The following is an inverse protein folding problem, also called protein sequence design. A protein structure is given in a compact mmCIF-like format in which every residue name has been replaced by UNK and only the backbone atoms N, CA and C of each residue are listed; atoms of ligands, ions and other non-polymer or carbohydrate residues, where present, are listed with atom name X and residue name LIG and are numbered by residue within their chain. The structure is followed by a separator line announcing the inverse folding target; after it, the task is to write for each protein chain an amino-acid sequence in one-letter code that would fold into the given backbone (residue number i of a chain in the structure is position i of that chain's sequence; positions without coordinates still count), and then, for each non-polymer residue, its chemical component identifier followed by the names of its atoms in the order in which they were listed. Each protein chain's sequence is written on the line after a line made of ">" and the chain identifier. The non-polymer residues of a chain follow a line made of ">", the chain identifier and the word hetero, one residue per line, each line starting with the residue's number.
data_IF_566905889022
#
_entry.id   IF_566905889022
#
_cell.length_a   1.000
_cell.length_b   1.000
_cell.length_c   1.000
_cell.angle_alpha   90.00
_cell.angle_beta   90.00
_cell.angle_gamma   90.00
#
_symmetry.space_group_name_H-M   'P 1'
#
loop_
_entity.id
_entity.type
_entity.pdbx_description
1 polymer ?
#
# COMPACT_ATOMS: atom_id res chain seq x y z
N UNK A 1 4.20 16.27 8.86
CA UNK A 1 3.98 15.21 10.41
C UNK A 1 2.50 14.11 9.60
N UNK A 2 2.45 12.92 10.21
CA UNK A 2 1.11 12.03 9.61
C UNK A 2 -0.03 12.25 11.07
N UNK A 3 -1.09 11.34 10.62
CA UNK A 3 -1.63 11.84 11.64
C UNK A 3 -1.51 10.65 12.65
N UNK A 4 -0.70 9.52 12.72
CA UNK A 4 -0.39 8.52 13.29
C UNK A 4 0.92 9.53 14.26
N UNK A 5 1.47 10.61 13.92
CA UNK A 5 2.70 11.37 14.51
C UNK A 5 2.12 12.32 15.38
N UNK A 6 0.59 13.16 14.79
CA UNK A 6 0.12 14.02 15.66
C UNK A 6 -0.54 12.96 16.96
N UNK A 7 -1.74 12.14 17.05
CA UNK A 7 -2.20 10.89 18.04
C UNK A 7 -0.81 10.88 18.95
N UNK A 8 0.34 10.39 18.49
CA UNK A 8 1.33 10.07 19.31
C UNK A 8 1.98 11.26 20.47
N UNK A 9 2.41 12.06 19.27
CA UNK A 9 2.61 13.63 20.55
C UNK A 9 1.25 13.84 20.89
N UNK A 10 0.40 13.95 20.59
CA UNK A 10 -0.64 14.83 21.71
C UNK A 10 -1.10 13.89 23.06
N UNK A 11 -0.63 12.15 22.71
CA UNK A 11 -0.90 11.75 23.84
C UNK A 11 0.37 11.82 24.52
N UNK A 12 1.75 11.75 24.05
CA UNK A 12 3.14 12.08 24.84
C UNK A 12 2.83 13.35 25.88
N UNK A 13 2.34 14.44 25.27
CA UNK A 13 1.85 15.83 25.57
C UNK A 13 0.98 15.44 26.97
N UNK A 14 0.55 14.89 27.45
CA UNK A 14 0.31 14.57 28.77
C UNK A 14 0.53 13.44 29.69
N UNK A 15 2.30 12.94 29.45
CA UNK A 15 2.58 11.82 30.23
C UNK A 15 3.30 12.97 31.71
N UNK A 16 3.07 12.48 32.43
CA UNK A 16 2.76 12.89 34.08
C UNK A 16 1.56 13.63 34.59
N UNK A 17 0.09 13.59 33.48
CA UNK A 17 -1.03 13.72 34.35
C UNK A 17 -1.23 12.92 34.83
N UNK A 18 -1.58 13.37 35.90
CA UNK A 18 -1.93 11.93 37.11
C UNK A 18 -3.28 12.87 37.50
N UNK A 19 -4.78 11.63 38.54
CA UNK A 19 -5.25 11.71 39.48
C UNK A 19 -5.18 12.52 40.61
N UNK A 20 -5.73 13.27 40.82
CA UNK A 20 -5.87 14.06 42.28
C UNK A 20 -6.51 14.17 42.74
N UNK A 21 -7.10 13.00 44.66
CA UNK A 21 -6.09 11.95 44.62
C UNK A 21 -5.96 10.84 44.00
N UNK A 22 -4.92 10.04 44.02
CA UNK A 22 -4.96 8.81 43.16
C UNK A 22 -5.89 7.73 43.61
N UNK A 23 -6.53 7.53 42.44
CA UNK A 23 -7.87 6.13 42.08
C UNK A 23 -9.11 6.99 42.37
N UNK A 24 -9.06 8.49 42.37
CA UNK A 24 -10.15 9.37 42.53
C UNK A 24 -11.18 9.37 41.36
N UNK A 25 -10.27 9.01 40.18
CA UNK A 25 -10.60 9.20 38.38
C UNK A 25 -10.86 10.80 38.52
N UNK A 26 -10.21 12.00 38.90
CA UNK A 26 -10.21 13.22 39.10
C UNK A 26 -9.22 13.93 38.93
N UNK A 27 -9.15 15.10 38.85
CA UNK A 27 -7.83 16.35 38.68
C UNK A 27 -7.79 16.94 37.78
N UNK A 28 -7.36 18.13 37.55
CA UNK A 28 -7.45 19.29 36.59
C UNK A 28 -6.92 18.52 34.86
N UNK A 29 -6.01 17.91 34.95
CA UNK A 29 -5.59 17.38 33.81
C UNK A 29 -6.33 16.45 33.58
N UNK A 30 -6.74 15.43 34.30
CA UNK A 30 -7.76 14.52 34.26
C UNK A 30 -8.92 14.84 33.78
N UNK A 31 -9.89 15.98 34.34
CA UNK A 31 -11.14 16.47 33.94
C UNK A 31 -10.83 17.02 32.15
N UNK A 32 -9.51 18.01 32.32
CA UNK A 32 -9.61 18.34 30.86
C UNK A 32 -9.75 17.13 29.95
N UNK A 33 -9.26 15.77 29.99
CA UNK A 33 -9.24 14.81 29.25
C UNK A 33 -10.51 13.91 29.37
N UNK A 34 -11.05 14.13 30.20
CA UNK A 34 -12.24 13.80 30.41
C UNK A 34 -13.21 14.80 29.86
N UNK A 35 -13.15 15.70 29.27
CA UNK A 35 -14.06 16.78 29.16
C UNK A 35 -14.55 16.47 27.37
N UNK A 36 -13.53 15.51 26.71
CA UNK A 36 -13.58 14.90 25.36
C UNK A 36 -15.39 14.03 24.83
N UNK A 37 -15.56 13.53 26.22
CA UNK A 37 -16.73 12.68 26.45
C UNK A 37 -17.79 13.39 27.76
N UNK A 38 -17.45 14.27 28.31
CA UNK A 38 -18.43 14.51 29.29
C UNK A 38 -18.06 13.55 30.45
N UNK A 39 -17.44 12.05 30.54
CA UNK A 39 -17.82 11.53 31.28
C UNK A 39 -16.53 11.70 32.94
N UNK A 40 -16.95 12.87 33.61
CA UNK A 40 -16.29 13.12 34.77
C UNK A 40 -16.23 12.43 35.94
N UNK A 41 -15.08 12.03 36.43
CA UNK A 41 -14.57 11.44 37.40
C UNK A 41 -15.14 9.46 37.39
N UNK A 42 -14.84 9.74 36.07
CA UNK A 42 -15.19 8.17 35.75
C UNK A 42 -13.61 6.98 35.11
N UNK A 43 -13.55 5.98 35.29
CA UNK A 43 -12.39 5.63 34.20
C UNK A 43 -12.14 6.25 33.44
N UNK A 44 -10.52 6.74 32.72
CA UNK A 44 -11.28 7.78 31.98
C UNK A 44 -9.82 7.02 30.81
N UNK A 45 -9.51 5.88 30.45
CA UNK A 45 -8.89 4.73 29.36
C UNK A 45 -9.35 5.46 28.34
N UNK A 46 -10.88 5.26 27.80
CA UNK A 46 -10.98 5.29 26.57
C UNK A 46 -11.30 7.43 26.23
N UNK A 47 -11.68 7.72 27.54
CA UNK A 47 -11.65 9.17 27.35
C UNK A 47 -10.61 10.28 26.68
N UNK A 48 -9.31 9.06 27.72
CA UNK A 48 -8.25 10.08 27.09
C UNK A 48 -7.78 9.13 25.52
N UNK A 49 -7.65 8.15 24.86
CA UNK A 49 -7.77 7.69 23.59
C UNK A 49 -9.05 9.13 22.73
N UNK A 50 -10.55 9.29 23.20
CA UNK A 50 -10.73 10.22 22.35
C UNK A 50 -10.65 11.40 22.46
N UNK A 51 -9.83 11.69 23.63
CA UNK A 51 -9.16 13.19 23.79
C UNK A 51 -8.11 13.38 22.43
N UNK A 52 -6.95 12.15 22.50
CA UNK A 52 -6.11 11.99 22.14
C UNK A 52 -6.17 12.29 20.18
N UNK A 53 -6.88 11.56 19.92
CA UNK A 53 -7.54 11.44 18.66
C UNK A 53 -8.10 12.66 18.21
N UNK A 54 -9.25 13.34 19.01
CA UNK A 54 -9.94 14.86 18.68
C UNK A 54 -8.70 15.74 18.30
N UNK A 55 -7.69 16.15 19.71
CA UNK A 55 -6.31 16.50 19.57
C UNK A 55 -5.55 16.59 18.77
N UNK A 56 -5.46 15.60 17.77
CA UNK A 56 -4.74 15.10 16.01
C UNK A 56 -5.56 15.46 15.11
N UNK A 57 -7.04 15.89 15.19
CA UNK A 57 -7.79 16.33 14.07
C UNK A 57 -8.68 14.96 13.52
N UNK A 58 -8.44 13.77 14.05
CA UNK A 58 -9.70 12.42 14.19
C UNK A 58 -11.18 12.97 14.19
N UNK A 59 -11.74 12.69 13.51
CA UNK A 59 -13.28 12.84 13.45
C UNK A 59 -13.50 11.52 14.36
N UNK A 60 -13.99 12.21 15.88
CA UNK A 60 -14.63 11.20 16.63
C UNK A 60 -16.04 11.06 16.80
N UNK A 61 -16.30 11.78 16.07
CA UNK A 61 -18.23 11.82 16.27
C UNK A 61 -18.78 10.69 15.93
N UNK A 62 -18.48 9.58 15.93
CA UNK A 62 -19.05 7.77 15.66
C UNK A 62 -18.03 6.94 16.34
N UNK A 63 -17.27 7.68 17.09
CA UNK A 63 -15.88 6.23 17.88
C UNK A 63 -15.91 6.92 19.27
N UNK A 64 -16.42 8.53 19.41
CA UNK A 64 -15.54 8.83 20.96
C UNK A 64 -16.55 8.44 22.33
N UNK A 65 -15.92 8.09 23.18
CA UNK A 65 -16.59 7.27 24.39
C UNK A 65 -15.76 7.62 25.73
N UNK A 66 -16.72 7.22 26.66
CA UNK A 66 -15.53 6.91 27.88
C UNK A 66 -15.96 5.49 28.14
N UNK A 67 -16.32 4.63 27.14
CA UNK A 67 -16.52 3.08 28.26
C UNK A 67 -15.58 2.01 26.73
N UNK A 68 -14.91 1.25 27.59
CA UNK A 68 -14.23 0.09 26.23
C UNK A 68 -15.50 -0.50 25.41
N UNK A 69 -16.02 -1.10 25.96
CA UNK A 69 -17.34 -1.91 25.31
C UNK A 69 -17.88 -0.99 23.92
N UNK A 70 -18.29 0.16 24.49
CA UNK A 70 -18.91 1.20 23.10
C UNK A 70 -18.27 1.39 22.76
N UNK A 71 -16.91 1.43 22.58
CA UNK A 71 -15.78 1.84 21.77
C UNK A 71 -15.72 0.43 20.59
N UNK A 72 -15.25 -0.23 21.02
CA UNK A 72 -15.49 -1.73 20.24
C UNK A 72 -16.78 -1.84 19.13
N UNK A 73 -17.91 -1.67 20.26
CA UNK A 73 -19.32 -1.87 19.65
C UNK A 73 -19.14 -0.60 18.38
N UNK A 74 -19.00 0.41 18.96
CA UNK A 74 -19.27 1.68 17.71
C UNK A 74 -18.22 0.92 16.54
N UNK A 75 -16.61 0.67 17.04
CA UNK A 75 -15.88 0.77 15.90
C UNK A 75 -16.19 -1.04 14.93
N UNK A 76 -16.94 -1.87 15.72
CA UNK A 76 -17.55 -2.82 14.93
C UNK A 76 -18.56 -2.29 13.98
N UNK A 77 -19.58 -1.70 14.57
CA UNK A 77 -20.49 -0.55 13.67
C UNK A 77 -20.21 -0.16 12.16
N UNK A 78 -19.08 0.83 12.50
CA UNK A 78 -18.46 1.39 11.79
C UNK A 78 -17.05 0.83 10.42
N UNK A 79 -17.28 -0.61 10.87
CA UNK A 79 -16.19 -1.54 10.08
C UNK A 79 -14.64 -1.17 10.35
N UNK A 80 -14.54 -0.35 11.45
CA UNK A 80 -13.11 0.31 11.57
C UNK A 80 -12.00 -0.85 13.00
N UNK A 81 -12.50 -2.06 12.74
CA UNK A 81 -11.32 -3.19 13.72
C UNK A 81 -10.53 -3.56 12.82
N UNK A 82 -9.88 -3.45 13.12
CA UNK A 82 -8.37 -4.15 12.13
C UNK A 82 -7.32 -5.27 13.12
N UNK A 83 -7.43 -6.18 12.54
CA UNK A 83 -6.83 -7.47 12.92
C UNK A 83 -4.91 -7.05 13.53
N UNK A 84 -4.90 -6.17 12.35
CA UNK A 84 -3.34 -6.05 13.33
C UNK A 84 -3.63 -4.78 13.26
N UNK A 85 -2.63 -3.93 14.65
CA UNK A 85 -2.30 -2.64 15.13
C UNK A 85 -1.30 -1.82 13.76
N UNK A 86 -1.86 -0.39 13.64
CA UNK A 86 -1.06 0.57 13.49
C UNK A 86 -0.58 1.47 14.44
N UNK A 87 0.46 2.80 14.17
CA UNK A 87 0.76 3.66 15.58
C UNK A 87 -0.45 4.80 15.12
N UNK A 88 -0.60 4.63 16.22
CA UNK A 88 -1.79 5.91 16.49
C UNK A 88 -3.27 5.16 16.98
N UNK A 89 -3.51 3.85 16.57
CA UNK A 89 -4.48 3.25 17.05
C UNK A 89 -4.80 3.27 18.06
N UNK A 90 -6.22 2.47 18.70
CA UNK A 90 -6.25 2.44 20.25
C UNK A 90 -6.50 0.55 19.59
N UNK A 91 -5.45 0.35 20.75
CA UNK A 91 -5.97 -1.02 21.22
C UNK A 91 -6.81 -1.43 22.58
N UNK A 92 -7.80 -2.05 22.45
CA UNK A 92 -8.54 -2.52 23.52
C UNK A 92 -8.54 -4.06 24.13
N UNK A 93 -7.99 -3.71 24.94
CA UNK A 93 -8.15 -5.49 25.89
C UNK A 93 -9.88 -5.63 27.17
N UNK A 94 -9.77 -6.94 26.72
CA UNK A 94 -11.12 -7.44 27.89
C UNK A 94 -11.90 -6.36 27.81
N UNK A 95 -12.83 -5.43 26.35
CA UNK A 95 -13.97 -4.78 26.79
C UNK A 95 -14.99 -5.00 27.55
N UNK A 96 -15.25 -3.93 28.23
CA UNK A 96 -16.26 -4.07 29.21
C UNK A 96 -16.33 -3.37 30.55
N UNK A 97 -16.81 -3.88 31.77
CA UNK A 97 -16.29 -3.31 33.15
C UNK A 97 -14.94 -3.29 33.37
N UNK A 98 -13.89 -4.37 32.84
CA UNK A 98 -12.33 -4.44 33.43
C UNK A 98 -11.85 -4.31 32.09
N UNK A 99 -11.92 -3.90 30.89
CA UNK A 99 -11.53 -3.62 29.81
C UNK A 99 -10.91 -2.27 29.99
N UNK A 100 -9.76 -2.24 29.88
CA UNK A 100 -8.37 -0.77 29.41
C UNK A 100 -8.41 -0.94 27.80
N UNK A 101 -8.11 0.23 27.74
CA UNK A 101 -7.57 0.54 26.01
C UNK A 101 -6.29 1.69 25.84
N UNK A 102 -5.33 1.47 25.53
CA UNK A 102 -4.51 2.79 25.05
C UNK A 102 -3.87 2.63 23.40
N UNK A 103 -2.88 3.78 23.36
CA UNK A 103 -2.86 4.38 22.15
C UNK A 103 -1.44 3.60 21.90
N UNK A 104 -1.47 2.88 20.29
CA UNK A 104 -0.10 1.95 19.93
C UNK A 104 0.50 3.06 19.40
N UNK A 105 1.95 2.94 19.75
CA UNK A 105 3.04 3.91 19.40
C UNK A 105 3.68 3.23 18.68
N UNK A 106 3.63 1.91 18.48
CA UNK A 106 4.88 1.04 17.30
C UNK A 106 4.61 -0.48 17.90
N UNK A 107 4.20 -1.40 17.10
CA UNK A 107 4.68 -2.75 17.53
C UNK A 107 6.21 -3.18 18.24
N UNK A 108 6.35 -3.83 18.82
CA UNK A 108 7.82 -4.51 18.97
C UNK A 108 7.60 -6.26 19.00
N UNK A 109 8.08 -7.01 18.19
CA UNK A 109 7.82 -8.10 17.33
C UNK A 109 6.63 -8.33 17.03
N UNK A 110 6.25 -9.88 17.49
CA UNK A 110 4.88 -9.93 16.38
C UNK A 110 3.69 -10.32 17.67
N UNK A 111 4.29 -10.02 19.31
CA UNK A 111 3.35 -10.00 20.28
C UNK A 111 3.05 -9.02 21.02
N UNK A 112 3.81 -7.98 21.23
CA UNK A 112 3.56 -6.94 21.72
C UNK A 112 3.79 -5.44 21.26
N UNK A 113 3.65 -4.58 21.78
CA UNK A 113 3.62 -2.81 20.75
C UNK A 113 4.47 -2.27 22.65
N UNK A 114 4.61 -1.28 21.90
CA UNK A 114 4.97 0.03 22.90
C UNK A 114 3.25 1.04 22.87
N UNK A 115 2.96 1.40 23.67
CA UNK A 115 1.70 1.69 24.02
C UNK A 115 1.70 2.94 24.94
N UNK A 116 0.76 4.03 24.80
CA UNK A 116 0.33 5.18 25.88
C UNK A 116 -0.73 5.14 26.38
N UNK A 117 -1.32 4.96 27.39
CA UNK A 117 -2.41 4.83 28.46
C UNK A 117 -2.97 5.72 29.05
N UNK A 118 -4.12 6.31 29.33
CA UNK A 118 -4.60 7.06 30.72
C UNK A 118 -5.21 6.25 31.63
N UNK A 119 -5.27 6.38 32.47
CA UNK A 119 -5.80 5.93 33.86
C UNK A 119 -4.77 4.14 34.15
N UNK A 120 -4.09 4.35 33.47
CA UNK A 120 -2.73 3.37 33.73
C UNK A 120 -2.35 3.81 34.83
N UNK A 121 -2.62 3.05 36.29
CA UNK A 121 -1.70 3.26 37.28
C UNK A 121 -2.56 5.01 37.93
N UNK A 122 -3.33 5.16 37.51
CA UNK A 122 -4.36 6.47 37.63
C UNK A 122 -3.40 7.67 37.40
N UNK A 123 -2.77 7.41 36.08
CA UNK A 123 -2.13 8.10 35.34
C UNK A 123 -1.61 8.36 33.99
N UNK A 124 -1.45 9.29 32.72
CA UNK A 124 -1.19 8.32 31.77
C UNK A 124 0.54 8.33 31.72
N UNK A 125 0.72 7.26 31.11
CA UNK A 125 2.12 5.90 30.90
C UNK A 125 1.96 5.52 29.57
N UNK A 126 3.64 5.92 29.61
CA UNK A 126 4.10 4.75 27.87
C UNK A 126 4.81 3.77 28.74
N UNK A 127 4.36 2.37 28.08
CA UNK A 127 4.80 1.44 28.77
C UNK A 127 5.17 0.12 27.49
N UNK A 128 5.32 -0.97 27.53
CA UNK A 128 5.11 -2.12 26.37
C UNK A 128 4.18 -3.31 27.09
N UNK A 129 3.30 -3.26 26.20
CA UNK A 129 2.48 -4.32 25.99
C UNK A 129 2.45 -5.42 25.33
N UNK A 130 1.68 -6.54 25.96
CA UNK A 130 1.38 -7.30 24.76
C UNK A 130 0.36 -7.54 23.94
N UNK A 131 -0.25 -7.72 23.11
CA UNK A 131 -1.53 -7.05 22.32
C UNK A 131 -1.68 -8.35 21.29
N UNK A 132 -1.26 -9.84 21.74
CA UNK A 132 -1.64 -10.66 20.85
C UNK A 132 -2.35 -11.74 21.97
N UNK A 133 -3.49 -11.14 22.57
CA UNK A 133 -3.95 -11.84 23.50
C UNK A 133 -5.48 -11.84 22.98
N UNK A 134 -6.16 -13.26 23.65
CA UNK A 134 -8.17 -12.98 23.15
C UNK A 134 -8.60 -11.79 23.77
N UNK A 135 -9.40 -11.86 22.98
CA UNK A 135 -10.13 -10.21 23.73
C UNK A 135 -9.48 -9.47 23.52
N UNK A 136 -8.68 -8.85 22.21
CA UNK A 136 -7.97 -7.88 22.04
C UNK A 136 -8.50 -7.31 20.94
N UNK A 137 -8.67 -6.02 20.75
CA UNK A 137 -8.84 -5.76 19.01
C UNK A 137 -8.60 -4.11 18.86
N UNK A 138 -7.96 -4.46 17.80
CA UNK A 138 -7.57 -3.04 17.29
C UNK A 138 -8.54 -1.57 16.26
N UNK A 139 -8.49 -0.61 16.97
CA UNK A 139 -9.58 0.22 16.21
C UNK A 139 -9.10 1.14 15.44
N UNK A 140 -9.06 1.48 14.16
CA UNK A 140 -8.10 2.22 13.71
C UNK A 140 -9.16 2.91 12.66
N UNK A 141 -9.30 4.01 13.44
CA UNK A 141 -9.78 5.19 12.53
C UNK A 141 -9.59 5.39 11.04
N UNK A 142 -10.77 5.94 9.87
CA UNK A 142 -10.36 6.14 8.46
C UNK A 142 -8.85 6.99 8.49
N UNK A 143 -8.55 8.38 9.37
CA UNK A 143 -7.55 8.96 8.98
C UNK A 143 -6.23 8.47 9.25
N UNK A 144 -6.09 7.03 9.63
CA UNK A 144 -5.27 6.34 10.20
C UNK A 144 -4.92 4.96 9.01
N UNK A 145 -5.76 5.26 8.44
CA UNK A 145 -5.64 4.09 7.24
C UNK A 145 -4.66 4.22 6.02
N UNK A 146 -3.81 3.72 5.85
CA UNK A 146 -2.99 3.53 4.49
C UNK A 146 -3.61 3.69 3.77
N UNK A 147 -3.82 5.48 2.69
CA UNK A 147 -4.76 5.44 1.55
C UNK A 147 -3.85 4.28 0.85
N UNK A 148 -4.90 3.51 0.42
CA UNK A 148 -3.90 2.99 -1.04
C UNK A 148 -3.47 3.17 -2.05
N UNK A 149 -1.87 2.46 -2.55
CA UNK A 149 -1.51 3.28 -2.96
C UNK A 149 -1.58 2.45 -4.65
N UNK A 150 -1.80 3.31 -5.58
CA UNK A 150 -1.79 3.12 -6.63
C UNK A 150 -0.70 3.21 -7.74
N UNK A 151 -0.40 2.46 -8.66
CA UNK A 151 0.60 2.17 -9.82
C UNK A 151 -0.47 2.43 -10.72
N UNK A 152 -0.12 3.54 -11.93
CA UNK A 152 -0.72 3.47 -13.31
C UNK A 152 0.22 2.84 -14.05
N UNK A 153 0.17 1.43 -14.62
CA UNK A 153 0.89 0.54 -15.77
C UNK A 153 -0.03 1.14 -17.00
N UNK A 154 1.67 1.57 -18.05
CA UNK A 154 0.82 2.24 -19.31
C UNK A 154 1.32 0.97 -20.22
N UNK A 155 0.59 0.77 -21.22
CA UNK A 155 0.99 -0.16 -22.40
C UNK A 155 0.61 0.21 -23.46
N UNK A 156 1.68 -0.12 -24.43
CA UNK A 156 0.72 -0.08 -26.24
C UNK A 156 0.30 -1.24 -26.55
N UNK A 157 -0.90 -0.94 -26.97
CA UNK A 157 -1.59 -2.30 -27.51
C UNK A 157 -1.75 -2.20 -29.03
N UNK A 158 -1.54 -3.25 -29.91
CA UNK A 158 -1.66 -3.82 -31.02
C UNK A 158 -3.33 -4.56 -31.40
N UNK A 159 -3.87 -3.81 -31.81
CA UNK A 159 -5.36 -4.71 -31.59
C UNK A 159 -5.28 -6.28 -32.53
N UNK A 160 -4.62 -5.87 -33.19
CA UNK A 160 -4.64 -7.23 -34.53
C UNK A 160 -3.13 -8.04 -33.74
N UNK A 161 -2.51 -7.98 -32.57
CA UNK A 161 -1.64 -8.73 -31.86
C UNK A 161 -2.83 -9.83 -30.95
N UNK A 162 -2.51 -11.28 -30.80
CA UNK A 162 -2.68 -11.38 -29.86
C UNK A 162 -2.22 -11.15 -28.60
N UNK A 163 -3.43 -11.22 -27.48
CA UNK A 163 -3.21 -10.54 -26.40
C UNK A 163 -2.38 -11.22 -25.34
N UNK A 164 -1.12 -11.78 -26.00
CA UNK A 164 -0.62 -12.47 -24.84
C UNK A 164 1.06 -11.76 -24.36
N UNK A 165 0.82 -11.04 -23.16
CA UNK A 165 2.49 -11.08 -22.76
C UNK A 165 3.60 -10.27 -23.28
N UNK A 166 3.04 -8.72 -24.03
CA UNK A 166 4.70 -7.94 -23.75
C UNK A 166 4.68 -6.77 -22.71
N UNK A 167 4.96 -6.63 -21.76
CA UNK A 167 5.40 -5.99 -21.03
C UNK A 167 6.38 -5.09 -21.16
N UNK A 168 6.51 -3.33 -21.01
CA UNK A 168 7.69 -2.44 -21.12
C UNK A 168 9.27 -2.96 -20.14
N UNK A 169 10.48 -3.43 -21.21
CA UNK A 169 11.46 -3.07 -20.30
C UNK A 169 11.99 -1.78 -20.61
N UNK A 170 12.48 -1.62 -19.09
CA UNK A 170 13.25 -0.13 -19.07
C UNK A 170 14.96 -0.24 -19.13
N UNK A 171 15.38 -1.69 -19.49
CA UNK A 171 16.67 -1.94 -19.04
C UNK A 171 17.05 -2.90 -20.59
N UNK A 172 18.03 -2.84 -21.31
CA UNK A 172 18.77 -3.86 -22.33
C UNK A 172 18.86 -5.60 -21.13
N UNK A 173 19.63 -5.37 -20.53
CA UNK A 173 19.86 -6.58 -20.04
C UNK A 173 19.04 -7.35 -19.73
N UNK A 174 18.02 -7.04 -18.53
CA UNK A 174 17.04 -7.55 -18.46
C UNK A 174 15.68 -7.96 -20.09
N UNK A 175 16.09 -7.72 -20.61
CA UNK A 175 15.56 -7.92 -21.98
C UNK A 175 16.24 -9.20 -22.37
N UNK A 176 17.49 -9.29 -22.31
CA UNK A 176 18.17 -10.50 -22.93
C UNK A 176 17.84 -12.01 -22.08
N UNK A 177 17.62 -11.27 -20.83
CA UNK A 177 17.38 -12.37 -19.71
C UNK A 177 16.24 -12.84 -20.28
N UNK A 178 15.34 -12.11 -20.61
CA UNK A 178 13.59 -12.77 -20.47
C UNK A 178 13.55 -13.23 -22.04
N UNK A 179 14.41 -13.17 -22.74
CA UNK A 179 14.53 -13.61 -24.27
C UNK A 179 15.35 -15.06 -23.82
N UNK A 180 16.65 -15.12 -23.61
CA UNK A 180 17.16 -16.47 -22.86
C UNK A 180 15.87 -17.36 -22.36
N UNK A 181 15.18 -16.64 -21.08
CA UNK A 181 14.49 -17.75 -20.59
C UNK A 181 13.23 -18.56 -21.94
N UNK A 182 12.75 -17.37 -22.24
CA UNK A 182 12.34 -18.14 -23.06
C UNK A 182 12.00 -18.98 -24.40
N UNK A 183 13.32 -18.77 -24.92
CA UNK A 183 14.01 -19.41 -25.87
C UNK A 183 14.19 -20.77 -25.09
N UNK A 184 14.77 -21.01 -23.48
CA UNK A 184 14.88 -21.87 -22.81
C UNK A 184 13.39 -22.62 -22.86
N UNK A 185 12.09 -22.19 -22.75
CA UNK A 185 11.02 -22.73 -22.47
C UNK A 185 10.38 -22.89 -24.47
N UNK A 186 11.06 -23.43 -25.16
CA UNK A 186 10.85 -23.83 -26.75
C UNK A 186 10.01 -22.76 -27.07
N UNK A 187 10.17 -21.76 -27.02
CA UNK A 187 10.21 -20.05 -27.74
C UNK A 187 10.60 -19.97 -29.17
N UNK A 188 10.15 -19.59 -30.11
CA UNK A 188 11.00 -19.31 -31.44
C UNK A 188 11.63 -18.03 -31.64
N UNK A 189 12.62 -17.47 -31.75
CA UNK A 189 12.89 -16.02 -31.11
C UNK A 189 12.12 -15.46 -32.77
N UNK A 190 12.27 -16.10 -34.16
CA UNK A 190 11.47 -15.62 -35.37
C UNK A 190 10.30 -15.14 -35.21
N UNK A 191 9.89 -14.95 -34.39
CA UNK A 191 8.09 -14.21 -33.71
C UNK A 191 8.10 -13.66 -33.29
N UNK A 192 9.24 -12.26 -33.27
CA UNK A 192 8.97 -10.85 -32.19
C UNK A 192 9.78 -10.12 -32.67
N UNK A 193 9.01 -9.38 -33.14
CA UNK A 193 9.50 -7.61 -34.06
C UNK A 193 9.57 -6.73 -33.47
N UNK A 194 10.62 -6.47 -32.66
CA UNK A 194 11.21 -5.18 -32.26
C UNK A 194 10.80 -3.61 -32.36
N UNK A 195 10.16 -2.77 -31.57
CA UNK A 195 9.71 -1.37 -31.66
C UNK A 195 10.46 -0.94 -30.59
N UNK A 196 10.33 0.46 -31.44
CA UNK A 196 11.54 1.54 -30.54
C UNK A 196 11.03 2.28 -30.38
N UNK A 197 10.48 3.19 -28.95
CA UNK A 197 9.98 4.29 -29.07
C UNK A 197 11.22 5.43 -28.37
N UNK A 198 10.89 6.41 -29.44
CA UNK A 198 11.65 7.89 -29.16
C UNK A 198 11.13 8.81 -28.61
N UNK A 199 11.63 9.57 -28.22
CA UNK A 199 11.10 11.27 -28.36
C UNK A 199 12.06 12.45 -28.35
N UNK A 200 11.62 13.40 -28.80
CA UNK A 200 12.21 14.13 -28.98
C UNK A 200 12.85 15.10 -27.99
N UNK A 201 14.21 14.91 -28.02
CA UNK A 201 15.31 16.20 -26.82
C UNK A 201 16.27 16.80 -27.65
N UNK A 202 16.30 17.69 -27.31
CA UNK A 202 16.95 18.96 -28.26
C UNK A 202 17.05 18.77 -29.66
N UNK A 203 16.38 18.82 -30.49
CA UNK A 203 15.74 18.46 -31.68
C UNK A 203 16.35 16.84 -32.15
N UNK A 204 16.50 16.33 -31.54
CA UNK A 204 17.45 14.69 -31.74
C UNK A 204 16.05 13.80 -31.34
N UNK A 205 15.76 12.85 -31.94
CA UNK A 205 15.06 11.72 -31.67
C UNK A 205 16.10 10.56 -30.45
N UNK A 206 15.88 10.71 -29.36
CA UNK A 206 16.11 10.07 -28.37
C UNK A 206 15.31 8.32 -28.37
N UNK A 207 16.00 7.50 -28.38
CA UNK A 207 15.13 5.87 -28.01
C UNK A 207 15.21 5.78 -26.29
N UNK A 208 13.75 5.57 -25.95
CA UNK A 208 13.12 5.86 -24.48
C UNK A 208 12.72 4.59 -23.88
N UNK A 209 12.15 3.91 -25.01
CA UNK A 209 11.49 2.51 -24.38
C UNK A 209 11.57 0.98 -26.10
N UNK A 210 12.30 0.24 -26.04
CA UNK A 210 12.20 -1.08 -26.84
C UNK A 210 10.76 -2.19 -26.16
N UNK A 211 9.99 -2.46 -27.19
CA UNK A 211 8.73 -3.21 -27.19
C UNK A 211 8.91 -3.86 -28.20
N UNK A 212 8.13 -5.48 -27.84
CA UNK A 212 8.00 -6.43 -28.66
C UNK A 212 6.25 -6.15 -29.41
N UNK A 213 5.79 -6.71 -30.50
CA UNK A 213 4.45 -7.36 -31.20
C UNK A 213 4.72 -8.98 -31.16
N UNK A 214 3.86 -9.31 -30.60
CA UNK A 214 3.77 -11.10 -30.78
C UNK A 214 3.70 -11.11 -32.47
N UNK A 215 3.44 -12.89 -32.83
CA UNK A 215 3.62 -13.20 -34.14
C UNK A 215 2.22 -12.65 -34.46
N UNK A 216 2.07 -12.24 -35.51
CA UNK A 216 0.80 -12.20 -36.60
C UNK A 216 0.75 -13.84 -36.95
N UNK A 217 -0.32 -14.44 -36.97
CA UNK A 217 -0.98 -15.35 -37.68
C UNK A 217 -0.98 -15.29 -38.68
N UNK A 218 -0.07 -16.21 -39.59
CA UNK A 218 0.89 -16.23 -40.88
C UNK A 218 0.08 -15.96 -41.77
N UNK A 219 0.41 -14.35 -42.25
CA UNK A 219 0.22 -14.09 -44.01
C UNK A 219 -0.04 -15.56 -44.41
N UNK A 220 -1.25 -15.74 -45.47
CA UNK A 220 -1.18 -16.85 -46.09
C UNK A 220 0.07 -17.35 -47.29
N UNK A 221 0.75 -16.14 -47.49
CA UNK A 221 1.37 -16.03 -48.64
C UNK A 221 3.12 -16.80 -48.19
N UNK A 222 2.77 -17.29 -47.13
CA UNK A 222 3.88 -17.86 -46.77
C UNK A 222 4.80 -19.04 -47.23
N UNK A 223 4.48 -19.64 -48.16
CA UNK A 223 5.75 -20.77 -48.44
C UNK A 223 7.13 -20.64 -48.86
N UNK A 224 8.18 -20.94 -48.26
CA UNK A 224 9.56 -20.85 -48.61
C UNK A 224 9.73 -22.10 -47.83
N UNK A 225 10.29 -23.23 -48.70
CA UNK A 225 10.96 -24.41 -48.37
C UNK A 225 11.97 -24.70 -46.93
N UNK A 226 11.92 -25.56 -46.51
CA UNK A 226 13.09 -25.60 -45.09
C UNK A 226 14.64 -25.33 -45.62
N UNK A 227 14.79 -24.18 -44.60
CA UNK A 227 16.60 -23.91 -44.66
C UNK A 227 17.48 -24.66 -44.80
N UNK A 228 18.22 -25.32 -45.93
CA UNK A 228 19.11 -26.52 -45.77
C UNK A 228 20.02 -25.88 -44.50
N UNK A 229 20.59 -25.02 -44.13
CA UNK A 229 21.69 -25.02 -43.21
C UNK A 229 21.42 -23.78 -42.15
N UNK A 230 21.46 -24.34 -40.23
CA UNK A 230 21.49 -22.84 -39.52
C UNK A 230 22.45 -21.63 -40.01
N UNK A 231 23.66 -21.98 -40.79
CA UNK A 231 24.25 -20.69 -41.16
C UNK A 231 23.79 -19.77 -42.39
N UNK A 232 22.58 -20.52 -43.00
CA UNK A 232 21.45 -19.80 -43.88
C UNK A 232 20.53 -18.96 -42.81
N UNK A 233 20.29 -19.39 -41.48
CA UNK A 233 19.28 -19.23 -40.73
C UNK A 233 19.70 -17.56 -40.30
N UNK A 234 20.95 -17.74 -39.87
CA UNK A 234 21.53 -16.62 -39.43
C UNK A 234 22.00 -15.75 -40.46
N UNK A 235 22.37 -15.51 -41.52
CA UNK A 235 22.59 -14.38 -42.10
C UNK A 235 21.41 -13.19 -42.27
N UNK A 236 20.28 -14.19 -42.23
CA UNK A 236 18.48 -13.98 -42.64
C UNK A 236 18.25 -12.61 -41.71
N UNK A 237 18.55 -13.18 -40.15
CA UNK A 237 18.24 -11.62 -38.69
C UNK A 237 18.88 -11.11 -38.72
N UNK A 238 20.22 -11.16 -40.01
CA UNK A 238 21.08 -9.74 -40.15
C UNK A 238 20.93 -8.98 -41.55
N UNK A 239 19.54 -9.11 -41.82
CA UNK A 239 19.18 -8.27 -42.97
C UNK A 239 19.55 -6.99 -43.19
N UNK A 240 19.92 -6.26 -43.52
CA UNK A 240 21.29 -4.57 -43.58
C UNK A 240 19.54 -4.10 -43.37
N UNK A 241 19.41 -3.52 -42.06
CA UNK A 241 18.82 -2.48 -41.69
C UNK A 241 18.55 -1.14 -42.90
N UNK A 242 19.43 -0.87 -43.69
CA UNK A 242 19.64 -0.25 -44.84
C UNK A 242 18.66 -0.30 -46.04
N UNK A 243 18.33 -1.71 -46.08
CA UNK A 243 17.58 -2.29 -47.85
C UNK A 243 15.88 -2.61 -46.89
N UNK A 244 15.65 -2.78 -45.59
CA UNK A 244 14.46 -3.05 -45.57
C UNK A 244 13.45 -1.49 -45.44
N UNK A 245 13.15 -1.19 -46.30
CA UNK A 245 12.19 -0.24 -46.27
C UNK A 245 10.71 -0.71 -45.87
N UNK A 246 11.09 -0.67 -44.83
CA UNK A 246 9.24 -1.20 -44.46
C UNK A 246 8.35 -0.71 -44.40
N UNK A 247 7.67 -1.30 -45.60
CA UNK A 247 6.12 -0.28 -45.56
C UNK A 247 5.82 0.18 -44.69
N UNK A 248 5.15 1.59 -44.20
CA UNK A 248 5.07 1.84 -43.01
C UNK A 248 3.63 0.82 -42.32
N UNK A 249 4.15 0.92 -41.17
CA UNK A 249 3.49 -0.13 -40.74
C UNK A 249 1.50 0.40 -40.55
N UNK A 250 1.04 -0.39 -41.12
CA UNK A 250 -0.44 0.50 -41.42
C UNK A 250 -1.16 0.07 -39.55
N UNK A 251 -0.25 0.03 -38.97
CA UNK A 251 -1.15 -0.26 -37.57
C UNK A 251 -0.65 1.14 -36.65
N UNK A 252 -2.21 1.66 -36.22
CA UNK A 252 -2.28 2.46 -35.39
C UNK A 252 -2.11 1.77 -33.78
N UNK A 253 -1.14 2.11 -33.11
CA UNK A 253 -0.71 1.70 -31.59
C UNK A 253 -1.48 2.56 -31.00
N UNK A 254 -2.30 2.05 -29.59
CA UNK A 254 -3.36 2.68 -29.02
C UNK A 254 -2.27 2.46 -27.43
N UNK A 255 -2.30 3.80 -26.90
CA UNK A 255 -1.98 3.80 -25.31
C UNK A 255 -3.16 3.50 -24.53
N UNK A 256 -2.66 2.42 -23.57
CA UNK A 256 -3.58 2.50 -22.86
C UNK A 256 -3.18 2.26 -21.34
N UNK A 257 -3.85 2.01 -20.33
CA UNK A 257 -3.15 2.15 -19.17
C UNK A 257 -4.32 1.20 -17.96
N UNK A 258 -4.21 0.65 -16.51
CA UNK A 258 -4.96 0.24 -15.93
C UNK A 258 -3.71 0.97 -15.00
N UNK A 259 -4.63 1.37 -13.58
CA UNK A 259 -4.41 1.58 -11.94
C UNK A 259 -4.88 0.92 -11.74
N UNK A 260 -3.60 0.05 -11.04
CA UNK A 260 -3.40 -1.25 -10.13
C UNK A 260 -2.74 -0.51 -8.72
N UNK A 261 -3.95 -1.18 -8.19
CA UNK A 261 -3.42 -0.92 -6.28
C UNK A 261 -1.98 -1.66 -6.20
N UNK A 262 -1.15 -0.89 -5.35
CA UNK A 262 0.06 -1.52 -5.30
C UNK A 262 0.04 -1.96 -3.55
N UNK A 263 0.19 -3.29 -3.17
CA UNK A 263 0.57 -3.99 -2.41
C UNK A 263 1.49 -3.66 -1.52
#
# INVERSE_FOLDING_TARGET
>A
MTTADRVIAAARADLGCSESPPGSNDGACVNRIQSSTGAYNAAWCASAVTYWWQKAGIDVSTLGTAGTADLVDRARREGRLRSKPVPGCAVVWSPGDRGHTEIVIRTIGSVGARTIGGNTGDAVREHDRYINGPNTFFIVPDELEAKPEYSTTYWWEDPAAEPVRHELRNSAARREQDITEWVGKGGQPGHVRRGTVSIRRHGKLVPVFTWWSGPRKRSPDWTSPPLATPAAAKRKRDANHDKVSAERPGHILRKRSARVRVN
#
